data_IF_454117816051
#
_entry.id   IF_454117816051
#
_cell.length_a   1.000
_cell.length_b   1.000
_cell.length_c   1.000
_cell.angle_alpha   90.00
_cell.angle_beta   90.00
_cell.angle_gamma   90.00
#
_symmetry.space_group_name_H-M   'P 1'
#
loop_
_entity.id
_entity.type
_entity.pdbx_description
1 polymer ?
#
# COMPACT_ATOMS: atom_id res chain seq x y z
N UNK A 1 -14.15 -1.61 -39.55
CA UNK A 1 -15.43 -1.34 -38.73
C UNK A 1 -14.83 0.06 -37.56
N UNK A 2 -15.87 1.11 -37.96
CA UNK A 2 -16.20 2.01 -36.48
C UNK A 2 -17.48 1.39 -35.98
N UNK A 3 -17.13 1.71 -34.37
CA UNK A 3 -18.22 1.22 -33.68
C UNK A 3 -19.35 2.36 -33.42
N UNK A 4 -20.44 2.37 -33.36
CA UNK A 4 -21.11 3.58 -32.73
C UNK A 4 -21.86 3.51 -31.23
N UNK A 5 -22.06 4.48 -30.64
CA UNK A 5 -22.26 4.63 -28.87
C UNK A 5 -23.46 5.36 -29.32
N UNK A 6 -24.84 5.14 -28.80
CA UNK A 6 -25.78 5.76 -28.78
C UNK A 6 -26.56 5.53 -27.19
N UNK A 7 -27.13 6.12 -26.27
CA UNK A 7 -27.51 6.09 -24.97
C UNK A 7 -29.23 7.37 -25.07
N UNK A 8 -30.03 6.21 -23.97
CA UNK A 8 -31.17 6.91 -24.46
C UNK A 8 -31.26 8.04 -23.26
N UNK A 9 -31.50 9.22 -23.21
CA UNK A 9 -32.03 10.45 -22.46
C UNK A 9 -33.37 9.60 -21.54
N UNK A 10 -32.79 8.96 -20.28
CA UNK A 10 -33.77 8.60 -19.59
C UNK A 10 -33.71 7.11 -19.12
N UNK A 11 -34.91 6.40 -18.46
CA UNK A 11 -34.73 5.10 -17.69
C UNK A 11 -35.26 3.90 -19.29
N UNK A 12 -34.72 4.33 -20.09
CA UNK A 12 -34.94 3.52 -21.23
C UNK A 12 -34.19 2.20 -21.38
N UNK A 13 -34.58 1.00 -20.87
CA UNK A 13 -33.94 -0.22 -21.42
C UNK A 13 -34.37 -1.31 -21.88
N UNK A 14 -33.17 -1.51 -22.81
CA UNK A 14 -33.24 -2.32 -23.99
C UNK A 14 -32.63 -3.83 -23.35
N UNK A 15 -33.20 -5.16 -23.32
CA UNK A 15 -32.32 -5.67 -22.93
C UNK A 15 -30.85 -6.16 -23.54
N UNK A 16 -29.75 -6.28 -23.62
CA UNK A 16 -28.54 -6.92 -24.14
C UNK A 16 -29.17 -7.83 -24.43
N UNK A 17 -28.47 -8.14 -26.29
CA UNK A 17 -28.17 -9.16 -27.54
C UNK A 17 -27.01 -9.12 -28.17
N UNK A 18 -26.84 -10.14 -28.48
CA UNK A 18 -25.32 -10.16 -29.33
C UNK A 18 -25.66 -10.74 -31.05
N UNK A 19 -25.91 -9.98 -31.31
CA UNK A 19 -26.25 -10.65 -32.98
C UNK A 19 -25.07 -11.28 -33.53
N UNK A 20 -25.08 -12.28 -34.59
CA UNK A 20 -23.70 -12.78 -34.75
C UNK A 20 -24.26 -12.88 -36.50
N UNK A 21 -24.03 -11.95 -37.57
CA UNK A 21 -24.29 -11.98 -38.69
C UNK A 21 -23.19 -13.02 -39.78
N UNK A 22 -24.53 -13.83 -40.33
CA UNK A 22 -23.87 -14.73 -41.22
C UNK A 22 -24.70 -14.54 -42.62
N UNK A 23 -23.98 -15.78 -43.10
CA UNK A 23 -24.00 -15.52 -45.04
C UNK A 23 -25.42 -15.63 -45.34
N UNK A 24 -26.39 -16.73 -44.95
CA UNK A 24 -27.50 -16.97 -45.11
C UNK A 24 -28.49 -16.51 -44.18
N UNK A 25 -28.45 -15.84 -42.97
CA UNK A 25 -28.97 -15.62 -41.55
C UNK A 25 -28.57 -15.54 -40.68
N UNK A 26 -29.27 -14.28 -39.96
CA UNK A 26 -28.52 -13.69 -38.91
C UNK A 26 -29.05 -14.60 -37.39
N UNK A 27 -28.39 -14.39 -36.50
CA UNK A 27 -28.35 -15.76 -35.61
C UNK A 27 -28.46 -14.61 -34.15
N UNK A 28 -29.17 -14.16 -33.35
CA UNK A 28 -29.17 -13.60 -31.84
C UNK A 28 -28.69 -14.48 -31.09
N UNK A 29 -28.36 -13.93 -29.87
CA UNK A 29 -28.08 -14.60 -28.78
C UNK A 29 -28.48 -13.77 -27.44
N UNK A 30 -29.47 -14.25 -26.58
CA UNK A 30 -29.99 -13.46 -25.18
C UNK A 30 -30.22 -14.31 -24.22
N UNK A 31 -29.98 -13.51 -22.73
CA UNK A 31 -29.50 -12.48 -22.32
C UNK A 31 -27.94 -11.75 -23.11
N UNK A 32 -27.35 -10.94 -23.30
CA UNK A 32 -25.68 -10.61 -23.47
C UNK A 32 -25.71 -9.48 -22.72
N UNK A 33 -25.23 -9.46 -21.84
CA UNK A 33 -25.08 -7.84 -21.13
C UNK A 33 -23.31 -7.65 -21.38
N UNK A 34 -22.70 -7.66 -22.32
CA UNK A 34 -21.35 -7.48 -22.69
C UNK A 34 -20.67 -9.01 -22.67
N UNK A 35 -19.06 -8.21 -23.09
CA UNK A 35 -18.12 -9.70 -23.30
C UNK A 35 -17.20 -9.36 -21.88
N UNK A 36 -18.16 -9.84 -20.92
CA UNK A 36 -16.78 -10.40 -19.56
C UNK A 36 -16.51 -11.65 -19.59
N UNK A 37 -15.50 -11.68 -18.64
CA UNK A 37 -15.03 -12.88 -18.55
C UNK A 37 -15.22 -14.13 -18.29
N UNK A 38 -16.76 -14.16 -17.36
CA UNK A 38 -18.07 -14.60 -17.00
C UNK A 38 -18.43 -15.29 -18.04
N UNK A 39 -18.68 -13.97 -18.76
CA UNK A 39 -19.50 -14.94 -20.26
C UNK A 39 -19.15 -14.79 -21.13
N UNK A 40 -17.94 -15.26 -21.56
CA UNK A 40 -16.81 -15.46 -22.27
C UNK A 40 -16.56 -17.05 -21.91
N UNK A 41 -17.07 -17.21 -20.59
CA UNK A 41 -16.59 -18.49 -19.69
C UNK A 41 -14.66 -18.81 -19.55
N UNK A 42 -14.02 -18.04 -19.20
CA UNK A 42 -13.15 -17.44 -19.08
C UNK A 42 -12.73 -17.84 -16.93
N UNK A 43 -14.18 -17.60 -16.87
CA UNK A 43 -14.24 -17.08 -15.02
C UNK A 43 -14.78 -18.79 -14.23
N UNK A 44 -13.68 -19.48 -13.28
CA UNK A 44 -14.22 -20.49 -12.61
C UNK A 44 -14.87 -20.10 -11.84
N UNK A 45 -15.88 -19.25 -11.09
CA UNK A 45 -16.46 -19.43 -10.08
C UNK A 45 -17.96 -20.19 -9.95
N UNK A 46 -17.83 -20.47 -8.38
CA UNK A 46 -19.03 -21.32 -8.69
C UNK A 46 -19.91 -21.15 -8.50
N UNK A 47 -20.50 -19.87 -8.96
CA UNK A 47 -22.02 -19.27 -8.80
C UNK A 47 -22.73 -19.90 -10.16
N UNK A 48 -24.03 -20.14 -10.37
CA UNK A 48 -24.88 -20.34 -11.30
C UNK A 48 -24.58 -20.12 -12.74
N UNK A 49 -24.49 -21.11 -13.25
CA UNK A 49 -24.42 -20.53 -15.00
C UNK A 49 -25.12 -19.77 -15.26
N UNK A 50 -24.63 -18.76 -15.86
CA UNK A 50 -25.32 -17.93 -16.76
C UNK A 50 -26.29 -18.60 -17.96
N UNK A 51 -27.02 -18.52 -18.38
CA UNK A 51 -27.83 -19.08 -19.17
C UNK A 51 -28.12 -18.36 -20.82
N UNK A 52 -27.50 -18.11 -22.02
CA UNK A 52 -27.66 -17.47 -23.16
C UNK A 52 -28.36 -18.80 -23.50
N UNK A 53 -29.58 -18.08 -24.29
CA UNK A 53 -30.53 -18.86 -25.44
C UNK A 53 -29.99 -18.16 -26.81
N UNK A 54 -29.40 -19.29 -28.12
CA UNK A 54 -29.29 -18.94 -28.94
C UNK A 54 -31.10 -18.83 -29.69
N UNK A 55 -30.88 -17.74 -30.34
CA UNK A 55 -32.59 -17.42 -31.14
C UNK A 55 -32.90 -18.34 -32.39
N UNK A 56 -33.99 -17.97 -32.85
CA UNK A 56 -34.23 -18.53 -33.91
C UNK A 56 -34.17 -17.87 -34.84
N UNK A 57 -34.01 -17.92 -36.55
CA UNK A 57 -33.94 -16.77 -37.67
C UNK A 57 -35.75 -16.02 -37.25
N UNK A 58 -36.36 -16.47 -37.38
CA UNK A 58 -37.86 -15.11 -36.79
C UNK A 58 -37.53 -14.58 -35.78
N UNK A 59 -37.45 -15.02 -35.02
CA UNK A 59 -36.50 -14.45 -33.48
C UNK A 59 -35.99 -13.47 -33.49
N UNK A 60 -34.60 -13.82 -34.41
CA UNK A 60 -33.53 -13.32 -34.26
C UNK A 60 -34.10 -11.89 -35.47
N UNK A 61 -34.95 -11.91 -36.30
CA UNK A 61 -35.02 -10.89 -37.34
C UNK A 61 -36.00 -10.04 -36.70
N UNK A 62 -36.77 -10.16 -35.61
CA UNK A 62 -37.84 -9.80 -35.32
C UNK A 62 -37.01 -8.58 -34.05
N UNK A 63 -36.06 -9.58 -33.41
CA UNK A 63 -35.38 -8.47 -32.32
C UNK A 63 -34.56 -7.57 -32.89
N UNK A 64 -33.75 -7.71 -34.08
CA UNK A 64 -33.03 -6.70 -34.93
C UNK A 64 -34.38 -5.68 -35.63
N UNK A 65 -35.13 -5.69 -35.98
CA UNK A 65 -36.01 -5.44 -36.72
C UNK A 65 -36.48 -3.90 -35.35
N UNK A 66 -36.89 -4.56 -33.90
CA UNK A 66 -37.09 -3.64 -33.18
C UNK A 66 -35.57 -2.89 -32.37
N UNK A 67 -34.60 -3.56 -32.90
CA UNK A 67 -33.16 -2.89 -32.38
C UNK A 67 -32.75 -1.38 -33.25
N UNK A 68 -32.92 -1.29 -34.59
CA UNK A 68 -33.26 -0.25 -35.88
C UNK A 68 -34.17 0.41 -35.39
N UNK A 69 -35.40 0.12 -35.27
CA UNK A 69 -36.36 1.07 -34.94
C UNK A 69 -35.93 1.66 -33.68
N UNK A 70 -35.61 1.23 -32.83
CA UNK A 70 -35.16 2.17 -31.84
C UNK A 70 -33.95 2.95 -31.94
N UNK A 71 -33.32 2.10 -32.55
CA UNK A 71 -31.82 3.12 -33.21
C UNK A 71 -32.14 4.32 -33.86
N UNK A 72 -33.04 3.97 -34.89
CA UNK A 72 -33.11 5.18 -35.84
C UNK A 72 -34.54 6.47 -35.14
N UNK A 73 -35.02 6.15 -33.76
CA UNK A 73 -36.02 6.57 -33.68
C UNK A 73 -35.80 7.77 -33.08
N UNK A 74 -34.30 8.46 -32.97
CA UNK A 74 -34.64 10.26 -32.50
C UNK A 74 -34.32 10.28 -30.86
N UNK A 75 -34.45 9.18 -30.20
CA UNK A 75 -34.68 9.40 -28.71
C UNK A 75 -33.26 8.88 -28.35
N UNK A 76 -32.03 8.86 -29.19
CA UNK A 76 -31.07 7.80 -28.71
C UNK A 76 -29.64 9.38 -29.32
N UNK A 77 -29.23 9.81 -28.27
CA UNK A 77 -28.38 10.51 -28.49
C UNK A 77 -26.71 9.92 -29.00
N UNK A 78 -26.16 10.67 -29.89
CA UNK A 78 -24.75 9.62 -30.52
C UNK A 78 -23.94 10.31 -29.05
N UNK A 79 -23.06 9.25 -28.37
CA UNK A 79 -22.12 9.37 -27.26
C UNK A 79 -21.09 8.70 -27.50
N UNK A 80 -20.86 8.53 -29.28
CA UNK A 80 -19.59 7.80 -29.80
C UNK A 80 -18.14 8.55 -29.38
N UNK A 81 -18.16 9.91 -29.51
CA UNK A 81 -17.05 10.69 -29.27
C UNK A 81 -16.71 10.80 -27.93
N UNK A 82 -17.72 11.14 -26.86
CA UNK A 82 -17.30 11.02 -25.52
C UNK A 82 -16.94 9.73 -24.91
N UNK A 83 -17.51 8.50 -25.61
CA UNK A 83 -16.48 6.70 -25.16
C UNK A 83 -15.44 6.79 -26.27
N UNK A 84 -15.33 7.20 -27.18
CA UNK A 84 -13.83 7.34 -27.64
C UNK A 84 -12.84 7.91 -27.07
N UNK A 85 -13.15 9.32 -26.17
CA UNK A 85 -12.13 10.22 -25.43
C UNK A 85 -12.20 9.26 -24.14
N UNK A 86 -12.79 8.67 -23.61
CA UNK A 86 -12.99 8.24 -22.39
C UNK A 86 -12.19 6.90 -22.57
N UNK A 87 -11.90 6.24 -23.08
CA UNK A 87 -11.36 4.80 -24.01
C UNK A 87 -9.57 5.44 -24.20
N UNK A 88 -9.99 6.35 -24.84
CA UNK A 88 -8.71 6.83 -25.16
C UNK A 88 -7.84 7.59 -23.73
N UNK A 89 -8.69 8.50 -23.50
CA UNK A 89 -7.72 8.88 -21.77
C UNK A 89 -7.62 8.00 -21.15
N UNK A 90 -8.40 5.98 -20.69
CA UNK A 90 -7.60 5.09 -20.92
C UNK A 90 -6.55 4.52 -21.11
N UNK A 91 -6.72 5.01 -22.76
CA UNK A 91 -5.04 4.39 -23.38
C UNK A 91 -3.84 5.67 -23.48
N UNK A 92 -3.86 6.35 -22.83
CA UNK A 92 -3.07 6.60 -22.93
C UNK A 92 -1.56 6.19 -22.43
N UNK A 93 -0.92 6.44 -22.84
CA UNK A 93 1.00 5.53 -23.01
C UNK A 93 1.20 6.16 -21.41
N UNK A 94 0.74 5.99 -20.74
CA UNK A 94 1.57 5.43 -18.87
C UNK A 94 2.67 5.60 -19.21
N UNK A 95 3.58 6.45 -18.81
CA UNK A 95 5.19 5.93 -18.23
C UNK A 95 5.13 4.98 -17.63
N UNK A 96 6.25 3.78 -18.05
CA UNK A 96 6.15 2.65 -17.28
C UNK A 96 6.67 3.06 -15.49
N UNK A 97 6.99 4.05 -15.24
CA UNK A 97 6.84 4.94 -14.16
C UNK A 97 6.30 5.15 -13.52
N UNK A 98 4.72 5.63 -13.92
CA UNK A 98 3.48 5.50 -13.66
C UNK A 98 2.70 4.50 -13.19
N UNK A 99 2.71 3.55 -14.50
CA UNK A 99 2.45 2.00 -13.87
C UNK A 99 3.20 1.48 -12.83
N UNK A 100 4.23 1.29 -12.33
CA UNK A 100 5.13 1.24 -11.68
C UNK A 100 4.35 1.82 -10.10
N UNK A 101 4.64 3.28 -10.26
CA UNK A 101 3.91 3.52 -8.96
C UNK A 101 2.36 3.24 -8.60
N UNK A 102 1.52 3.25 -9.65
CA UNK A 102 0.03 2.65 -9.83
C UNK A 102 0.14 1.60 -8.87
N UNK A 103 1.13 0.29 -9.33
CA UNK A 103 1.12 -0.78 -8.97
C UNK A 103 1.63 -0.85 -7.11
N UNK A 104 3.09 -0.60 -7.13
CA UNK A 104 3.19 0.17 -5.90
C UNK A 104 2.13 0.21 -4.92
N UNK A 105 1.75 1.80 -5.24
CA UNK A 105 -0.11 2.33 -4.44
C UNK A 105 -0.94 1.06 -4.05
N UNK A 106 -1.21 0.49 -5.06
CA UNK A 106 -2.11 -1.20 -4.67
C UNK A 106 -1.82 -2.26 -4.26
N UNK A 107 -0.51 -2.36 -4.05
CA UNK A 107 0.26 -3.57 -3.64
C UNK A 107 0.01 -2.68 -1.61
N UNK A 108 0.62 -1.69 -1.11
CA UNK A 108 0.60 -1.42 0.05
C UNK A 108 -0.35 -0.26 0.16
N UNK A 109 -1.50 -0.09 -0.07
CA UNK A 109 -2.37 0.59 -0.14
C UNK A 109 -3.38 0.81 1.12
N UNK A 110 -3.28 -1.13 1.13
CA UNK A 110 -4.00 -1.44 2.14
C UNK A 110 -3.12 -1.16 3.52
N UNK A 111 -1.69 -0.94 4.03
CA UNK A 111 -0.77 -0.87 4.80
C UNK A 111 -1.03 0.97 5.22
N UNK A 112 -1.37 2.11 3.94
CA UNK A 112 -1.42 3.10 3.95
C UNK A 112 -2.64 3.61 4.60
N UNK A 113 -3.63 2.74 4.35
CA UNK A 113 -5.14 2.99 5.38
C UNK A 113 -4.88 2.93 6.85
N UNK A 114 -4.25 1.72 7.37
CA UNK A 114 -3.69 1.09 8.41
C UNK A 114 -3.13 2.31 8.82
N UNK A 115 -2.29 2.96 8.49
CA UNK A 115 -1.12 4.51 9.30
C UNK A 115 -2.16 5.79 9.29
N UNK A 116 -3.29 5.48 10.48
CA UNK A 116 -4.41 6.54 10.72
C UNK A 116 -3.21 7.48 11.12
N UNK A 117 -2.45 8.59 10.02
CA UNK A 117 -1.57 9.75 10.16
C UNK A 117 -0.94 10.65 11.27
N UNK A 118 -2.01 10.41 12.47
CA UNK A 118 -1.76 11.60 12.90
C UNK A 118 -1.88 10.90 14.62
N UNK A 119 -2.08 9.80 15.29
CA UNK A 119 -2.30 9.55 16.26
C UNK A 119 -1.23 8.41 17.22
N UNK A 120 -0.16 9.07 17.14
CA UNK A 120 0.43 8.43 18.61
C UNK A 120 -0.02 7.90 19.59
N UNK A 121 -0.08 6.27 19.84
CA UNK A 121 -0.16 6.09 21.19
C UNK A 121 0.32 6.35 22.47
N UNK A 122 -0.42 7.43 22.80
CA UNK A 122 -0.28 7.69 24.16
C UNK A 122 0.70 9.35 24.19
N UNK A 123 0.33 10.30 23.15
CA UNK A 123 0.97 11.44 22.92
C UNK A 123 1.12 12.24 24.38
N UNK A 124 1.31 12.00 25.84
CA UNK A 124 1.32 12.54 26.78
C UNK A 124 2.68 13.26 27.59
N UNK A 125 3.92 12.59 26.66
CA UNK A 125 5.15 12.33 27.39
C UNK A 125 6.02 13.23 27.09
N UNK A 126 5.89 14.17 26.09
CA UNK A 126 7.04 15.60 25.73
C UNK A 126 8.01 15.48 24.57
N UNK A 127 6.78 13.91 24.07
CA UNK A 127 8.43 13.05 22.91
C UNK A 127 8.58 14.13 22.09
N UNK A 128 7.37 15.03 21.14
CA UNK A 128 7.44 16.00 20.04
C UNK A 128 8.29 16.87 20.73
N UNK A 129 8.90 17.53 21.73
CA UNK A 129 9.27 18.32 22.42
C UNK A 129 10.78 18.03 22.16
N UNK A 130 11.58 16.95 22.06
CA UNK A 130 13.16 16.33 21.95
C UNK A 130 13.28 17.18 20.90
N UNK A 131 14.44 17.11 21.35
CA UNK A 131 15.49 17.91 20.51
C UNK A 131 15.79 16.49 19.10
N UNK A 132 16.08 15.99 19.21
CA UNK A 132 15.75 14.30 17.96
C UNK A 132 14.62 14.99 17.32
N UNK A 133 13.36 14.59 17.57
CA UNK A 133 12.21 14.96 16.87
C UNK A 133 11.97 16.10 16.16
N UNK A 134 12.87 17.82 16.40
CA UNK A 134 12.69 18.79 15.97
C UNK A 134 14.40 18.82 14.88
N UNK A 135 15.09 17.77 15.02
CA UNK A 135 16.20 17.52 14.10
C UNK A 135 15.84 16.52 12.81
N UNK A 136 14.54 16.15 12.92
CA UNK A 136 14.22 15.05 11.74
C UNK A 136 13.26 15.83 10.44
N UNK A 137 13.84 15.09 9.43
CA UNK A 137 13.35 15.70 8.40
C UNK A 137 11.41 15.27 8.49
N UNK A 138 10.69 15.96 7.57
CA UNK A 138 9.48 15.57 7.78
C UNK A 138 9.12 13.94 7.14
N UNK A 139 9.67 13.82 6.42
CA UNK A 139 9.49 12.06 6.12
C UNK A 139 10.16 11.24 7.04
N UNK A 140 11.26 11.74 7.87
CA UNK A 140 11.67 10.89 9.03
C UNK A 140 10.92 10.68 10.10
N UNK A 141 10.06 11.75 9.79
CA UNK A 141 9.16 11.90 11.24
C UNK A 141 8.01 11.44 11.19
N UNK A 142 7.61 11.09 9.03
CA UNK A 142 6.68 10.19 9.07
C UNK A 142 7.05 8.73 9.39
N UNK A 143 7.91 8.51 8.57
CA UNK A 143 8.55 7.07 9.02
C UNK A 143 8.89 6.63 10.88
N UNK A 144 9.31 7.44 11.30
CA UNK A 144 9.17 7.31 12.48
C UNK A 144 7.97 6.82 13.15
N UNK A 145 7.09 7.53 13.70
CA UNK A 145 5.43 7.60 13.35
C UNK A 145 4.71 6.26 12.82
N UNK A 146 4.78 5.67 11.52
CA UNK A 146 5.07 4.55 11.12
C UNK A 146 5.71 3.47 12.08
N UNK A 147 6.86 3.49 12.28
CA UNK A 147 7.30 2.35 12.89
C UNK A 147 7.17 2.34 14.36
N UNK A 148 6.61 3.46 14.96
CA UNK A 148 6.03 3.09 16.27
C UNK A 148 4.61 2.19 16.24
N UNK A 149 3.73 2.98 15.51
CA UNK A 149 2.38 2.08 15.22
C UNK A 149 2.76 1.30 14.64
N UNK A 150 3.37 0.45 14.30
CA UNK A 150 3.68 -0.85 13.27
C UNK A 150 4.39 -1.92 14.81
N UNK A 151 5.42 -0.92 15.82
CA UNK A 151 5.75 -1.49 16.54
C UNK A 151 4.69 -1.80 17.69
N UNK A 152 3.71 -0.91 18.05
CA UNK A 152 2.75 -1.18 18.70
C UNK A 152 1.55 -2.12 18.63
N UNK A 153 1.44 -2.55 17.20
CA UNK A 153 0.43 -3.02 16.56
C UNK A 153 1.07 -4.99 16.36
N UNK A 154 2.45 -5.06 15.57
CA UNK A 154 3.04 -6.01 15.72
C UNK A 154 3.79 -6.85 16.02
N UNK A 155 4.31 -5.49 17.25
CA UNK A 155 5.33 -6.23 17.97
C UNK A 155 6.71 -5.97 16.80
N UNK A 156 7.04 -5.56 15.64
CA UNK A 156 8.32 -5.87 14.71
C UNK A 156 7.67 -4.60 13.83
N UNK A 157 9.11 -3.90 13.20
CA UNK A 157 9.16 -3.12 11.90
C UNK A 157 10.69 -3.55 11.42
N UNK A 158 10.46 -3.39 9.55
CA UNK A 158 12.09 -3.21 9.67
C UNK A 158 11.83 -1.92 8.68
N UNK A 159 12.96 -0.52 8.79
CA UNK A 159 12.53 0.14 7.97
C UNK A 159 13.99 -0.08 7.18
N UNK A 160 13.79 -0.03 5.81
CA UNK A 160 14.47 -0.40 4.41
C UNK A 160 14.57 1.16 3.70
N UNK A 161 14.82 1.97 4.26
CA UNK A 161 15.38 3.18 3.52
C UNK A 161 16.40 3.24 2.69
N UNK A 162 17.22 3.55 1.63
CA UNK A 162 17.86 4.04 1.15
C UNK A 162 19.07 4.45 1.96
N UNK A 163 20.66 3.74 1.43
CA UNK A 163 21.93 4.38 2.22
C UNK A 163 21.92 5.85 2.15
N UNK A 164 22.33 7.10 3.47
CA UNK A 164 22.75 7.86 3.39
C UNK A 164 21.21 9.03 3.85
N UNK A 165 19.90 8.26 4.14
CA UNK A 165 18.49 8.77 4.55
C UNK A 165 18.05 8.81 5.79
N UNK A 166 19.81 8.87 6.73
CA UNK A 166 19.75 9.47 8.12
C UNK A 166 18.98 7.99 8.83
N UNK A 167 18.68 6.97 8.66
CA UNK A 167 18.12 5.83 9.43
C UNK A 167 18.41 5.55 10.93
N UNK A 168 19.36 6.20 11.05
CA UNK A 168 20.20 6.31 12.88
C UNK A 168 19.30 7.29 13.28
N UNK A 169 19.16 8.90 12.49
CA UNK A 169 17.90 9.47 13.17
C UNK A 169 16.68 9.38 13.80
N UNK A 170 16.03 8.59 12.48
CA UNK A 170 14.61 7.84 12.99
C UNK A 170 14.51 7.21 13.60
N UNK A 171 15.67 5.70 13.73
CA UNK A 171 15.77 5.12 14.94
C UNK A 171 15.44 5.42 16.29
N UNK A 172 16.91 6.45 16.49
CA UNK A 172 17.02 7.68 17.43
C UNK A 172 15.40 8.31 18.06
N UNK A 173 14.86 8.83 17.29
CA UNK A 173 13.50 8.86 17.92
C UNK A 173 12.46 7.74 18.46
N UNK A 174 12.44 6.71 17.59
CA UNK A 174 11.90 5.63 18.05
C UNK A 174 12.01 5.13 19.70
N UNK A 175 13.67 5.09 19.60
CA UNK A 175 14.29 4.93 21.15
C UNK A 175 13.74 6.02 21.91
N UNK A 176 13.57 7.38 21.56
CA UNK A 176 13.32 8.37 22.45
C UNK A 176 11.84 8.20 23.01
N UNK A 177 10.91 7.62 21.82
CA UNK A 177 9.78 7.57 22.33
C UNK A 177 9.60 6.35 23.21
N UNK A 178 9.87 5.84 23.12
CA UNK A 178 9.79 4.06 24.25
C UNK A 178 10.73 4.47 25.45
N UNK A 179 11.79 5.19 25.24
CA UNK A 179 12.55 5.51 27.06
C UNK A 179 11.46 6.83 27.79
N UNK A 180 10.77 7.59 26.75
CA UNK A 180 9.93 8.79 27.62
C UNK A 180 8.78 7.69 28.33
N UNK A 181 8.59 6.28 27.93
CA UNK A 181 7.41 5.46 28.23
C UNK A 181 8.22 4.40 29.60
N UNK A 182 9.28 4.98 30.19
CA UNK A 182 10.32 4.33 31.01
C UNK A 182 10.58 2.84 30.35
N UNK A 183 10.82 3.09 28.85
CA UNK A 183 11.35 1.24 28.58
C UNK A 183 12.81 1.09 28.29
N UNK A 184 13.10 0.45 28.71
CA UNK A 184 14.93 -0.04 28.60
C UNK A 184 14.94 -0.46 26.89
N UNK A 185 15.74 -0.08 26.41
CA UNK A 185 16.12 -0.07 24.97
C UNK A 185 17.49 -0.54 24.73
N UNK A 186 17.55 -2.03 23.92
CA UNK A 186 18.89 -2.46 23.43
C UNK A 186 18.99 -2.13 22.22
N UNK A 187 20.28 -1.65 21.44
CA UNK A 187 20.67 -1.52 20.45
C UNK A 187 21.60 -2.55 19.56
N UNK A 188 21.49 -3.21 18.95
CA UNK A 188 22.84 -4.38 18.56
C UNK A 188 23.18 -3.74 17.27
N UNK A 189 23.90 -4.11 17.32
CA UNK A 189 24.87 -3.33 16.15
C UNK A 189 26.06 -4.04 15.75
N UNK A 190 26.50 -3.99 14.24
CA UNK A 190 28.22 -4.63 14.12
C UNK A 190 29.22 -3.62 14.93
N UNK A 191 30.49 -4.03 15.26
CA UNK A 191 30.87 -3.72 15.89
C UNK A 191 31.87 -2.60 15.35
N UNK A 192 31.90 -2.12 13.72
CA UNK A 192 31.86 -1.11 12.81
C UNK A 192 31.61 0.11 13.07
N UNK A 193 30.10 0.14 13.35
CA UNK A 193 28.75 1.16 13.61
C UNK A 193 28.78 1.22 15.38
N UNK A 194 29.71 1.22 16.20
CA UNK A 194 29.73 1.40 17.56
C UNK A 194 29.63 2.73 17.75
N UNK A 195 30.78 3.40 17.04
CA UNK A 195 30.38 5.43 17.58
C UNK A 195 29.51 5.75 17.01
N UNK A 196 28.64 4.97 16.14
CA UNK A 196 27.95 5.76 15.61
C UNK A 196 26.20 5.79 16.44
N UNK A 197 26.70 4.94 17.59
CA UNK A 197 25.44 4.67 18.44
C UNK A 197 25.67 4.89 20.00
N UNK A 198 27.33 5.26 19.76
CA UNK A 198 27.50 5.27 21.39
C UNK A 198 27.68 7.20 21.26
N UNK A 199 27.83 7.45 20.25
CA UNK A 199 27.96 9.04 20.19
C UNK A 199 26.81 9.55 20.85
N UNK A 200 25.41 9.19 20.56
CA UNK A 200 24.35 9.52 20.82
C UNK A 200 23.50 9.57 22.56
N UNK A 201 24.20 8.05 22.99
CA UNK A 201 24.09 7.65 24.73
C UNK A 201 24.77 8.55 25.60
N UNK A 202 25.94 8.69 25.13
CA UNK A 202 26.85 9.17 25.74
C UNK A 202 27.32 10.49 25.66
N UNK A 203 27.59 11.32 27.02
CA UNK A 203 27.72 13.19 26.79
C UNK A 203 28.89 13.32 26.09
N UNK A 204 28.97 12.90 25.10
CA UNK A 204 30.57 13.11 24.15
C UNK A 204 30.00 14.40 24.07
N UNK A 205 31.46 15.20 23.62
CA UNK A 205 30.84 16.53 23.20
C UNK A 205 30.27 17.17 21.92
N UNK A 206 30.56 16.19 20.75
CA UNK A 206 29.38 16.44 19.73
C UNK A 206 28.56 15.61 19.30
N UNK A 207 28.00 15.38 20.41
CA UNK A 207 26.47 14.77 20.64
C UNK A 207 25.55 15.49 20.25
N UNK A 208 24.91 16.06 19.03
CA UNK A 208 24.31 17.30 18.97
C UNK A 208 22.54 16.88 19.36
N UNK A 209 22.26 16.14 20.13
CA UNK A 209 21.07 15.44 20.59
C UNK A 209 21.30 15.45 22.46
N UNK A 210 22.27 15.57 22.56
CA UNK A 210 22.75 15.58 23.62
C UNK A 210 21.86 15.79 25.36
N UNK A 211 21.22 17.04 24.89
CA UNK A 211 19.85 17.46 26.14
C UNK A 211 19.02 16.16 26.02
N UNK A 212 18.41 15.59 25.36
CA UNK A 212 17.22 14.43 25.32
C UNK A 212 18.13 13.23 25.99
N UNK A 213 19.35 13.37 26.38
CA UNK A 213 19.38 12.35 27.79
C UNK A 213 19.62 10.89 27.36
N UNK A 214 19.76 10.18 26.07
CA UNK A 214 19.14 8.88 25.71
C UNK A 214 20.34 8.09 26.94
N UNK A 215 19.32 6.51 26.72
CA UNK A 215 20.17 6.15 27.86
C UNK A 215 19.90 4.47 27.62
N UNK A 216 20.07 4.37 25.99
CA UNK A 216 20.15 2.61 25.93
C UNK A 216 21.31 2.21 25.81
N UNK A 217 21.26 0.85 26.06
CA UNK A 217 22.16 -0.01 26.20
C UNK A 217 22.84 -0.44 24.71
N UNK A 218 24.21 -0.69 24.17
CA UNK A 218 24.30 -1.34 22.71
C UNK A 218 25.51 -2.44 23.21
N UNK A 219 25.28 -3.66 22.32
CA UNK A 219 25.76 -5.00 22.24
C UNK A 219 25.77 -5.13 20.87
N UNK A 220 27.33 -5.90 20.46
CA UNK A 220 27.46 -6.19 19.43
C UNK A 220 26.90 -7.44 18.85
N UNK A 221 26.60 -8.05 17.62
CA UNK A 221 26.14 -9.09 17.06
C UNK A 221 26.77 -10.05 17.90
N UNK A 222 28.14 -10.20 17.74
CA UNK A 222 28.72 -11.28 18.05
C UNK A 222 28.82 -11.28 20.02
N UNK A 223 28.34 -10.49 20.83
CA UNK A 223 28.34 -10.55 21.94
C UNK A 223 27.20 -11.53 21.83
N UNK A 224 26.13 -11.85 21.50
CA UNK A 224 25.00 -12.53 22.20
C UNK A 224 25.10 -14.53 21.77
N UNK A 225 26.46 -14.41 21.00
CA UNK A 225 26.95 -16.05 21.05
C UNK A 225 27.63 -16.31 22.64
N UNK A 226 27.64 -15.35 23.03
CA UNK A 226 28.07 -15.24 24.42
C UNK A 226 27.38 -15.33 25.70
N UNK A 227 27.79 -16.08 26.48
CA UNK A 227 27.01 -16.34 27.76
C UNK A 227 27.89 -15.70 28.71
N UNK A 228 29.14 -15.25 28.43
CA UNK A 228 29.87 -15.02 29.96
C UNK A 228 30.89 -13.68 29.74
N UNK A 229 31.44 -12.95 30.62
CA UNK A 229 32.65 -12.05 30.47
C UNK A 229 31.34 -10.52 30.35
N UNK A 230 32.09 -9.78 29.81
CA UNK A 230 31.63 -8.19 29.65
C UNK A 230 31.97 -8.11 28.01
N UNK A 231 30.97 -7.47 27.55
CA UNK A 231 30.66 -6.72 26.09
C UNK A 231 32.44 -5.74 26.32
N UNK A 232 32.59 -5.29 25.18
CA UNK A 232 33.33 -4.70 25.18
C UNK A 232 32.52 -3.02 25.49
N UNK A 233 31.59 -2.88 25.43
CA UNK A 233 30.19 -1.89 25.76
C UNK A 233 30.35 -1.42 27.35
N UNK A 234 30.95 -2.28 27.59
CA UNK A 234 30.98 -2.53 29.19
C UNK A 234 29.95 -3.10 29.68
N UNK A 235 28.84 -3.59 29.49
CA UNK A 235 27.68 -4.72 29.27
C UNK A 235 28.23 -6.14 30.30
N UNK A 236 27.18 -6.53 31.31
CA UNK A 236 28.01 -8.14 31.82
C UNK A 236 26.63 -9.14 31.26
N UNK A 237 27.92 -9.58 30.35
CA UNK A 237 26.93 -10.88 29.42
C UNK A 237 26.10 -11.47 30.74
N UNK A 238 26.59 -12.03 31.48
CA UNK A 238 25.71 -12.81 32.29
C UNK A 238 25.02 -12.55 33.45
N UNK A 239 24.94 -10.87 33.54
CA UNK A 239 23.59 -10.80 34.16
C UNK A 239 22.50 -9.79 33.66
N UNK A 240 22.90 -10.06 32.36
CA UNK A 240 21.78 -9.20 31.13
C UNK A 240 20.42 -10.12 31.00
N UNK A 241 19.41 -9.54 31.71
CA UNK A 241 17.81 -9.32 32.13
C UNK A 241 17.52 -9.06 30.18
N UNK A 242 17.53 -9.76 29.46
CA UNK A 242 16.79 -9.91 27.96
C UNK A 242 15.12 -9.51 28.22
N UNK A 243 14.59 -10.32 29.41
CA UNK A 243 13.19 -9.63 29.52
C UNK A 243 12.38 -8.06 29.89
N UNK A 244 13.67 -7.56 30.29
CA UNK A 244 13.89 -6.32 30.25
C UNK A 244 13.59 -5.04 29.27
N UNK A 245 14.26 -5.40 28.39
CA UNK A 245 14.55 -4.42 27.19
C UNK A 245 12.99 -4.46 26.55
N UNK A 246 11.98 -3.15 26.49
CA UNK A 246 10.88 -2.97 25.56
C UNK A 246 10.89 -2.70 24.35
N UNK A 247 12.51 -2.79 23.84
CA UNK A 247 12.70 -2.25 22.50
C UNK A 247 14.30 -2.68 22.23
N UNK A 248 14.21 -3.59 20.96
CA UNK A 248 15.52 -3.86 20.06
C UNK A 248 15.90 -3.68 18.98
N UNK A 249 16.61 -2.55 18.52
CA UNK A 249 17.21 -1.99 17.49
C UNK A 249 18.40 -2.88 16.91
N UNK A 250 18.03 -3.40 15.87
CA UNK A 250 19.35 -4.04 15.38
C UNK A 250 19.20 -3.34 13.92
N UNK A 251 20.81 -3.09 14.18
CA UNK A 251 20.92 -2.11 12.59
C UNK A 251 22.49 -3.00 11.86
#
# INVERSE_FOLDING_TARGET
RKARFRSFEGEGRMNGFLDVEKTEDNVAYMPFDGFTTRKLGCDNSADAPDVTMRLDASQSRALLKQFDDAWDSGELHDVTDAVIDGITAMYQENAPELIYYMALYRIFSEFLDDVSEDVLPNEGLGFRDSLIWNKLYDFQKDAALAIINKLETYNGCILADSVGLGKTFTALAVIKYYESRNKDVLVLCPKKLRDNWITYNSNVVNNPIAGDRLQYDVLYHTDLSRTRGTSETGLPLDRLNWGAYGLVVID
#
